data_IF_652379111678
#
_entry.id   IF_652379111678
#
_cell.length_a   1.000
_cell.length_b   1.000
_cell.length_c   1.000
_cell.angle_alpha   90.00
_cell.angle_beta   90.00
_cell.angle_gamma   90.00
#
_symmetry.space_group_name_H-M   'P 1'
#
loop_
_entity.id
_entity.type
_entity.pdbx_description
1 polymer ?
#
# COMPACT_ATOMS: atom_id res chain seq x y z
N UNK A 1 16.80 -6.92 25.47
CA UNK A 1 15.82 -6.40 25.13
C UNK A 1 15.03 -6.96 25.39
N UNK A 2 13.45 -6.36 26.31
CA UNK A 2 12.50 -7.32 26.85
C UNK A 2 11.34 -7.02 26.03
N UNK A 3 11.26 -8.16 25.12
CA UNK A 3 10.15 -8.52 24.83
C UNK A 3 9.14 -8.32 24.94
N UNK A 4 8.39 -7.04 24.71
CA UNK A 4 7.17 -6.64 25.37
C UNK A 4 5.71 -7.74 25.44
N UNK A 5 4.85 -7.42 25.92
CA UNK A 5 3.46 -8.05 25.62
C UNK A 5 3.04 -8.10 24.12
N UNK A 6 3.36 -9.02 23.31
CA UNK A 6 3.29 -9.52 21.97
C UNK A 6 1.82 -10.09 22.06
N UNK A 7 1.56 -10.22 22.77
CA UNK A 7 -0.09 -11.18 23.36
C UNK A 7 -0.75 -10.11 23.66
N UNK A 8 -0.83 -9.02 24.18
CA UNK A 8 -1.76 -7.93 24.45
C UNK A 8 -2.01 -7.34 22.93
N UNK A 9 -0.25 -7.10 22.44
CA UNK A 9 -0.51 -6.95 21.26
C UNK A 9 -1.67 -7.10 20.37
N UNK A 10 -1.02 -8.76 20.05
CA UNK A 10 -1.98 -8.78 18.99
C UNK A 10 -4.08 -9.25 19.43
N UNK A 11 -4.16 -9.32 20.72
CA UNK A 11 -5.55 -8.99 21.02
C UNK A 11 -6.02 -7.82 20.11
N UNK A 12 -4.81 -6.71 20.98
CA UNK A 12 -5.35 -5.42 20.06
C UNK A 12 -6.00 -5.48 18.87
N UNK A 13 -4.59 -5.57 18.14
CA UNK A 13 -4.93 -5.92 16.57
C UNK A 13 -6.50 -6.60 16.24
N UNK A 14 -6.55 -7.90 16.83
CA UNK A 14 -7.70 -8.55 16.87
C UNK A 14 -9.46 -7.62 16.64
N UNK A 15 -8.87 -6.90 17.91
CA UNK A 15 -9.76 -5.78 18.17
C UNK A 15 -10.60 -4.58 17.11
N UNK A 16 -9.20 -4.19 16.93
CA UNK A 16 -8.74 -3.55 15.21
C UNK A 16 -9.29 -3.87 14.26
N UNK A 17 -8.93 -5.28 13.77
CA UNK A 17 -9.64 -5.81 12.65
C UNK A 17 -11.18 -6.02 12.76
N UNK A 18 -11.88 -6.24 13.98
CA UNK A 18 -12.87 -6.32 13.86
C UNK A 18 -13.71 -5.25 14.17
N UNK A 19 -13.21 -4.10 14.18
CA UNK A 19 -13.25 -2.50 13.11
C UNK A 19 -13.41 -2.22 12.03
N UNK A 20 -12.41 -2.74 11.65
CA UNK A 20 -12.22 -2.52 10.19
C UNK A 20 -12.92 -3.31 9.45
N UNK A 21 -13.90 -4.63 9.97
CA UNK A 21 -14.13 -5.67 9.52
C UNK A 21 -13.49 -5.87 7.91
N UNK A 22 -12.49 -6.51 8.66
CA UNK A 22 -11.38 -7.10 7.86
C UNK A 22 -12.16 -8.83 7.33
N UNK A 23 -12.20 -8.72 6.08
CA UNK A 23 -12.96 -9.93 5.49
C UNK A 23 -12.50 -11.12 5.00
N UNK A 24 -10.59 -11.18 5.29
CA UNK A 24 -9.87 -12.30 4.99
C UNK A 24 -9.72 -13.06 6.72
N UNK A 25 -9.51 -14.05 6.57
CA UNK A 25 -8.73 -14.98 7.79
C UNK A 25 -7.18 -14.21 7.73
N UNK A 26 -7.19 -13.96 9.12
CA UNK A 26 -5.47 -13.79 9.87
C UNK A 26 -4.78 -14.51 10.36
N UNK A 27 -3.55 -14.98 9.58
CA UNK A 27 -2.62 -16.20 10.48
C UNK A 27 -1.85 -15.38 11.87
N UNK A 28 -2.12 -15.54 12.53
CA UNK A 28 -2.13 -15.27 14.13
C UNK A 28 -0.14 -15.56 14.26
N UNK A 29 -0.60 -16.89 13.67
CA UNK A 29 0.69 -17.80 14.03
C UNK A 29 2.24 -17.16 13.57
N UNK A 30 1.60 -16.80 12.05
CA UNK A 30 2.59 -15.96 10.98
C UNK A 30 3.07 -14.07 11.79
N UNK A 31 1.81 -13.77 12.15
CA UNK A 31 2.11 -12.55 13.03
C UNK A 31 3.29 -12.34 14.15
N UNK A 32 3.11 -13.75 14.50
CA UNK A 32 3.62 -13.93 15.85
C UNK A 32 4.80 -14.18 16.01
N UNK A 33 5.56 -14.53 14.76
CA UNK A 33 6.74 -15.04 14.47
C UNK A 33 7.26 -13.83 13.22
N UNK A 34 6.59 -12.57 13.13
CA UNK A 34 6.62 -11.31 12.49
C UNK A 34 7.20 -11.79 11.15
N UNK A 35 6.33 -12.09 10.31
CA UNK A 35 6.46 -12.67 9.04
C UNK A 35 5.86 -11.19 8.24
N UNK A 36 6.27 -10.93 7.28
CA UNK A 36 5.85 -9.99 6.39
C UNK A 36 4.11 -9.99 5.84
N UNK A 37 4.68 -11.30 4.90
CA UNK A 37 3.26 -11.84 4.11
C UNK A 37 2.07 -11.94 5.14
N UNK A 38 2.09 -12.04 6.70
CA UNK A 38 0.42 -11.92 7.15
C UNK A 38 0.26 -10.13 7.52
N UNK A 39 1.65 -9.52 7.23
CA UNK A 39 0.96 -7.90 7.65
C UNK A 39 0.51 -7.61 6.42
N UNK A 40 1.09 -7.61 5.30
CA UNK A 40 0.74 -7.04 3.99
C UNK A 40 -0.42 -7.05 4.07
N UNK A 41 -1.62 -7.90 3.47
CA UNK A 41 -2.72 -8.02 3.31
C UNK A 41 -3.36 -7.38 4.10
N UNK A 42 -3.37 -6.91 5.68
CA UNK A 42 -4.15 -6.07 6.62
C UNK A 42 -3.57 -4.74 6.11
N UNK A 43 -2.37 -4.30 5.68
CA UNK A 43 -2.37 -3.14 5.94
C UNK A 43 -2.78 -2.46 4.22
N UNK A 44 -2.75 -3.26 3.22
CA UNK A 44 -3.22 -3.49 1.70
C UNK A 44 -4.85 -3.00 1.86
N UNK A 45 -5.08 -3.58 2.97
CA UNK A 45 -7.17 -3.60 2.95
C UNK A 45 -7.42 -2.46 3.87
N UNK A 46 -7.03 -2.36 4.55
CA UNK A 46 -6.78 -0.90 5.27
C UNK A 46 -6.68 0.66 4.89
N UNK A 47 -5.56 0.44 3.23
CA UNK A 47 -5.72 1.68 2.71
C UNK A 47 -6.42 1.46 1.48
N UNK A 48 -6.93 0.50 0.89
CA UNK A 48 -7.49 0.56 -0.42
C UNK A 48 -8.15 0.27 -0.05
N UNK A 49 -9.71 -0.74 0.25
CA UNK A 49 -10.65 -1.43 0.83
C UNK A 49 -11.77 -1.37 1.75
N UNK A 50 -11.31 -0.31 2.76
CA UNK A 50 -11.93 -0.47 4.47
C UNK A 50 -12.93 1.18 3.88
N UNK A 51 -12.14 1.87 3.01
CA UNK A 51 -12.97 2.95 3.40
C UNK A 51 -12.66 4.24 1.47
N UNK A 52 -13.70 4.31 0.66
CA UNK A 52 -13.60 4.53 -1.04
C UNK A 52 -13.11 6.57 -0.15
N UNK A 53 -13.63 6.85 0.07
CA UNK A 53 -13.33 8.39 0.46
C UNK A 53 -11.73 8.74 0.60
N UNK A 54 -11.11 7.58 1.64
CA UNK A 54 -10.08 7.38 2.20
C UNK A 54 -8.61 7.01 0.87
N UNK A 55 -10.03 6.19 -0.44
CA UNK A 55 -8.62 5.53 -1.26
C UNK A 55 -8.66 6.98 -2.15
N UNK A 56 -9.86 7.17 -2.14
CA UNK A 56 -9.73 8.77 -3.32
C UNK A 56 -8.97 9.87 -3.14
N UNK A 57 -8.77 10.02 -1.23
CA UNK A 57 -7.90 10.97 -1.02
C UNK A 57 -6.50 10.98 -1.15
N UNK A 58 -5.98 9.78 -0.74
CA UNK A 58 -4.65 8.92 -1.71
C UNK A 58 -4.14 8.95 -2.85
N UNK A 59 -5.31 8.88 -3.81
CA UNK A 59 -5.34 9.13 -5.33
C UNK A 59 -4.97 10.41 -5.48
N UNK A 60 -5.94 11.11 -4.62
CA UNK A 60 -5.42 13.14 -4.99
C UNK A 60 -3.90 13.58 -3.96
N UNK A 61 -3.55 12.48 -3.51
CA UNK A 61 -2.31 13.10 -3.06
C UNK A 61 -0.82 11.98 -3.76
N UNK A 62 -1.25 11.75 -4.65
CA UNK A 62 -0.74 10.76 -6.24
C UNK A 62 -0.22 9.43 -5.86
N UNK A 63 -0.87 8.97 -4.97
CA UNK A 63 -0.40 8.06 -4.20
C UNK A 63 -0.82 6.47 -4.50
N UNK A 64 -0.30 5.85 -5.13
CA UNK A 64 -1.02 4.63 -5.76
C UNK A 64 -0.42 3.10 -5.09
N UNK A 65 -1.64 2.43 -4.47
CA UNK A 65 -0.92 1.09 -3.86
C UNK A 65 -1.21 -0.12 -4.01
N UNK A 66 -1.72 -0.46 -5.50
CA UNK A 66 -2.39 -1.65 -6.35
C UNK A 66 -1.15 -2.04 -7.33
N UNK A 67 -1.38 -3.26 -6.79
CA UNK A 67 -0.16 -3.87 -8.28
C UNK A 67 0.99 -3.41 -8.28
N UNK A 68 1.14 -3.46 -6.57
CA UNK A 68 3.15 -2.93 -6.39
C UNK A 68 3.48 -4.37 -5.72
N UNK A 69 5.09 -4.71 -5.99
CA UNK A 69 5.92 -5.63 -5.16
C UNK A 69 6.03 -4.79 -3.60
N UNK A 70 5.88 -5.69 -2.87
CA UNK A 70 5.93 -6.37 -1.85
C UNK A 70 6.77 -4.42 -0.97
N UNK A 71 8.40 -4.42 -1.87
CA UNK A 71 8.85 -3.26 -1.41
C UNK A 71 8.15 -1.58 -1.95
N UNK A 72 8.13 -1.94 -3.10
CA UNK A 72 7.59 -0.61 -3.43
C UNK A 72 5.89 -0.23 -2.89
N UNK A 73 5.36 -1.46 -2.29
CA UNK A 73 4.49 -1.21 -1.62
C UNK A 73 5.02 -0.68 -0.16
N UNK A 74 5.46 -1.18 0.56
CA UNK A 74 5.75 -0.30 2.06
C UNK A 74 6.54 0.77 1.72
N UNK A 75 7.08 1.26 0.45
CA UNK A 75 7.78 2.73 0.34
C UNK A 75 6.59 3.24 0.24
N UNK A 76 5.61 3.19 -0.47
CA UNK A 76 4.37 3.95 -0.63
C UNK A 76 3.43 4.29 0.40
N UNK A 77 3.56 3.04 1.57
CA UNK A 77 2.86 3.01 2.58
C UNK A 77 3.80 3.83 3.78
N UNK A 78 4.56 3.81 3.70
CA UNK A 78 5.58 4.91 4.42
C UNK A 78 5.56 6.02 3.96
N UNK A 79 5.44 6.46 2.91
CA UNK A 79 5.08 8.27 2.57
C UNK A 79 3.87 8.30 2.98
N UNK A 80 2.86 7.36 2.70
CA UNK A 80 1.38 7.67 2.98
C UNK A 80 1.23 8.43 4.70
N UNK A 81 1.88 7.39 5.56
CA UNK A 81 1.97 7.71 6.77
C UNK A 81 2.49 8.92 7.39
N UNK A 82 3.48 9.28 6.60
CA UNK A 82 4.32 10.45 6.73
C UNK A 82 3.64 11.65 6.53
N UNK A 83 3.04 11.33 5.25
CA UNK A 83 2.65 12.72 4.24
C UNK A 83 1.67 13.39 4.75
N UNK A 84 0.03 12.21 5.11
CA UNK A 84 -0.89 11.95 4.81
C UNK A 84 -1.60 11.92 6.46
N UNK A 85 -0.90 11.04 7.18
CA UNK A 85 -1.15 11.10 8.48
C UNK A 85 -0.18 11.65 9.43
N UNK A 86 0.93 12.02 9.05
CA UNK A 86 2.28 12.51 9.73
C UNK A 86 2.51 11.63 10.79
N UNK A 87 2.31 10.22 10.66
CA UNK A 87 3.22 9.33 11.62
C UNK A 87 4.53 8.73 10.85
N UNK A 88 5.46 8.78 11.90
CA UNK A 88 6.69 8.15 12.05
C UNK A 88 6.30 6.36 12.66
N UNK A 89 6.79 5.45 11.54
CA UNK A 89 7.11 4.39 11.79
C UNK A 89 7.93 3.66 12.90
N UNK A 90 8.20 2.98 13.83
CA UNK A 90 9.30 2.59 14.60
C UNK A 90 10.08 1.72 13.95
N UNK A 91 9.82 1.62 12.50
CA UNK A 91 10.97 0.14 11.88
C UNK A 91 11.35 1.21 10.84
N UNK A 92 12.79 0.63 10.04
CA UNK A 92 12.76 0.95 8.91
C UNK A 92 12.20 0.22 7.83
N UNK A 93 11.99 0.35 6.56
CA UNK A 93 11.05 0.07 5.37
C UNK A 93 11.85 -1.47 5.34
N UNK A 94 13.11 -2.01 5.33
CA UNK A 94 13.57 -3.19 5.45
C UNK A 94 13.26 -3.96 6.61
N UNK A 95 13.49 -3.34 7.82
CA UNK A 95 12.83 -4.31 8.58
C UNK A 95 11.56 -4.46 9.08
N UNK A 96 10.58 -3.48 8.33
CA UNK A 96 9.12 -4.39 8.04
C UNK A 96 9.18 -5.54 7.44
N UNK A 97 10.15 -5.84 6.49
CA UNK A 97 9.82 -6.76 5.41
C UNK A 97 11.06 -8.16 5.47
N UNK A 98 11.65 -8.15 6.70
CA UNK A 98 12.57 -8.65 7.44
C UNK A 98 11.82 -9.69 8.05
N UNK A 99 12.10 -11.18 8.57
CA UNK A 99 11.50 -11.77 9.03
C UNK A 99 11.85 -11.54 10.49
N UNK A 100 10.95 -11.29 11.93
CA UNK A 100 11.31 -10.92 12.91
C UNK A 100 10.53 -9.65 13.10
N UNK A 101 10.86 -9.00 14.23
CA UNK A 101 10.47 -7.62 15.15
C UNK A 101 8.68 -7.63 15.22
N UNK A 102 8.08 -8.91 15.62
CA UNK A 102 6.69 -9.00 15.13
C UNK A 102 5.93 -8.05 16.22
N UNK A 103 6.64 -8.32 17.87
CA UNK A 103 5.81 -6.86 18.54
C UNK A 103 5.42 -5.22 17.97
N UNK A 104 6.51 -5.09 17.48
CA UNK A 104 6.68 -3.54 16.76
C UNK A 104 5.78 -3.63 15.41
N UNK A 105 6.01 -4.96 14.33
CA UNK A 105 4.95 -5.04 13.18
C UNK A 105 3.54 -4.65 13.64
N UNK A 106 3.23 -5.53 14.72
CA UNK A 106 1.95 -5.51 15.02
C UNK A 106 1.36 -4.39 16.01
N UNK A 107 2.02 -3.78 16.39
CA UNK A 107 2.29 -2.58 17.09
C UNK A 107 1.70 -1.14 15.68
N UNK A 108 2.73 -1.44 14.51
CA UNK A 108 2.66 -0.31 13.41
C UNK A 108 1.00 -0.99 12.92
N UNK A 109 0.64 -2.21 13.21
CA UNK A 109 -0.56 -2.54 12.03
C UNK A 109 -2.19 -1.48 12.94
N UNK A 110 -1.92 -1.83 14.48
CA UNK A 110 -2.55 -1.24 15.38
C UNK A 110 -2.67 0.08 15.06
N UNK A 111 -1.16 1.03 15.00
CA UNK A 111 -1.82 2.44 14.56
C UNK A 111 -2.41 2.55 13.55
N UNK A 112 -1.48 1.64 12.11
CA UNK A 112 -1.90 2.09 10.77
C UNK A 112 -3.81 2.22 10.90
N UNK A 113 -4.62 0.85 11.56
CA UNK A 113 -5.81 0.67 11.83
C UNK A 113 -6.51 1.91 12.09
N UNK A 114 -5.72 2.62 13.55
CA UNK A 114 -6.66 3.66 14.79
C UNK A 114 -6.47 4.88 12.95
N UNK A 115 -5.52 4.94 12.67
CA UNK A 115 -5.12 6.24 11.69
C UNK A 115 -5.89 6.40 10.61
N UNK A 116 -5.92 4.97 9.98
CA UNK A 116 -7.42 4.97 8.87
C UNK A 116 -8.78 4.94 9.04
N UNK A 117 -9.06 4.47 10.67
CA UNK A 117 -10.37 4.82 11.19
C UNK A 117 -10.56 6.26 11.62
N UNK A 118 -9.85 6.88 11.90
CA UNK A 118 -10.31 8.12 12.40
C UNK A 118 -9.95 9.08 11.02
N UNK A 119 -9.02 8.87 10.17
CA UNK A 119 -9.41 9.50 9.02
C UNK A 119 -10.77 9.56 8.02
N UNK A 120 -10.85 8.16 8.14
CA UNK A 120 -12.29 7.78 7.79
C UNK A 120 -13.50 8.53 8.18
N UNK A 121 -13.73 8.87 9.72
CA UNK A 121 -14.60 9.26 10.36
C UNK A 121 -14.35 11.10 9.98
N UNK A 122 -13.08 11.54 9.98
CA UNK A 122 -13.14 13.04 9.86
C UNK A 122 -13.70 13.47 8.30
N UNK A 123 -13.28 12.63 7.17
CA UNK A 123 -13.73 12.32 5.95
C UNK A 123 -15.50 12.53 5.71
N UNK A 124 -15.45 11.02 6.33
CA UNK A 124 -17.63 11.26 6.84
C UNK A 124 -18.47 12.24 7.22
N UNK A 125 -17.60 12.76 8.09
CA UNK A 125 -17.88 14.37 9.02
C UNK A 125 -18.11 15.54 7.87
N UNK A 126 -16.84 15.60 7.64
CA UNK A 126 -17.06 16.67 6.24
C UNK A 126 -17.70 16.34 5.04
N UNK A 127 -18.18 15.32 4.96
CA UNK A 127 -19.15 15.17 3.30
C UNK A 127 -20.58 15.27 4.07
N UNK A 128 -21.08 15.58 5.61
CA UNK A 128 -22.12 16.07 5.58
C UNK A 128 -22.52 17.47 5.97
N UNK A 129 -21.25 18.19 5.85
CA UNK A 129 -21.41 19.55 5.98
C UNK A 129 -22.05 20.28 4.41
N UNK A 130 -21.75 19.76 3.27
CA UNK A 130 -21.70 20.16 1.71
C UNK A 130 -23.04 19.23 1.54
N UNK A 131 -24.01 18.62 2.00
CA UNK A 131 -25.10 18.21 1.63
C UNK A 131 -26.52 18.31 2.40
N UNK A 132 -27.11 19.35 2.04
CA UNK A 132 -28.47 20.06 2.56
C UNK A 132 -28.95 19.44 1.60
N UNK A 133 -30.36 18.45 1.66
CA UNK A 133 -31.07 18.16 0.94
C UNK A 133 -31.85 19.04 0.64
N UNK A 134 -32.36 19.96 -0.37
CA UNK A 134 -33.40 20.51 -0.24
C UNK A 134 -34.75 19.96 -0.48
N UNK A 135 -35.24 19.62 0.73
CA UNK A 135 -36.62 19.37 1.08
C UNK A 135 -37.68 19.95 0.30
N UNK A 136 -38.24 19.39 -0.78
CA UNK A 136 -39.38 20.18 -1.23
C UNK A 136 -40.64 19.80 -0.33
N UNK A 137 -41.65 21.04 -0.35
CA UNK A 137 -42.35 20.93 0.64
C UNK A 137 -43.79 19.99 0.23
N UNK A 138 -43.93 18.70 0.87
CA UNK A 138 -45.11 17.95 0.94
C UNK A 138 -46.34 18.45 1.51
N UNK A 139 -47.20 18.90 0.44
CA UNK A 139 -48.68 19.32 0.74
C UNK A 139 -49.33 18.01 1.46
N UNK A 140 -49.63 18.00 2.53
CA UNK A 140 -50.17 17.22 3.61
C UNK A 140 -51.74 18.20 4.44
N UNK A 141 -52.88 18.32 3.42
CA UNK A 141 -54.02 17.96 3.94
C UNK A 141 -54.20 17.99 5.16
N UNK A 142 -54.89 18.99 6.23
CA UNK A 142 -55.00 18.50 7.42
C UNK A 142 -56.60 18.79 7.60
N UNK A 143 -57.69 17.45 7.96
CA UNK A 143 -58.73 17.90 8.38
C UNK A 143 -58.88 17.42 9.93
N UNK A 144 -59.84 18.40 10.73
CA UNK A 144 -59.95 18.25 11.84
C UNK A 144 -60.79 16.79 12.35
N UNK A 145 -59.98 16.70 13.73
CA UNK A 145 -61.23 16.39 14.50
C UNK A 145 -60.84 16.24 16.45
N UNK A 146 -61.77 16.70 16.79
CA UNK A 146 -61.71 16.54 18.19
C UNK A 146 -62.00 15.64 18.98
N UNK A 147 -61.24 14.82 20.35
CA UNK A 147 -62.10 15.72 21.55
C UNK A 147 -61.43 14.25 22.66
N UNK A 148 -61.57 15.62 23.91
CA UNK A 148 -60.96 14.98 25.09
C UNK A 148 -60.00 14.16 25.80
N UNK A 149 -59.02 13.43 26.94
CA UNK A 149 -59.55 14.49 28.05
C UNK A 149 -58.42 14.39 29.17
N UNK A 150 -58.15 14.92 29.86
CA UNK A 150 -57.34 15.47 31.09
C UNK A 150 -56.60 14.60 31.53
N UNK A 151 -55.44 14.92 32.57
CA UNK A 151 -55.14 15.83 33.84
C UNK A 151 -53.74 15.56 34.31
N UNK A 152 -52.98 16.69 34.59
CA UNK A 152 -52.04 17.02 35.74
C UNK A 152 -50.65 16.00 35.30
N UNK A 153 -49.78 17.36 35.60
CA UNK A 153 -49.03 18.12 36.65
C UNK A 153 -47.79 17.50 36.61
N UNK A 154 -46.71 17.93 36.77
CA UNK A 154 -45.53 19.67 37.27
C UNK A 154 -44.51 19.77 37.34
N UNK A 155 -43.70 20.84 37.06
CA UNK A 155 -42.54 21.68 37.24
C UNK A 155 -41.41 20.98 36.72
N UNK A 156 -39.96 21.38 35.93
CA UNK A 156 -39.50 22.96 36.21
C UNK A 156 -38.73 22.37 36.86
N UNK A 157 -37.41 22.86 36.81
CA UNK A 157 -36.73 24.04 35.78
C UNK A 157 -35.25 24.08 35.32
N UNK A 158 -34.51 24.63 34.53
CA UNK A 158 -33.61 25.52 34.55
C UNK A 158 -32.08 25.63 34.83
N UNK A 159 -30.86 25.55 34.21
CA UNK A 159 -30.76 26.40 33.00
C UNK A 159 -28.83 26.67 32.85
N UNK A 160 -28.43 26.60 31.49
CA UNK A 160 -27.77 28.03 31.35
C UNK A 160 -26.39 28.47 31.86
N UNK A 161 -25.13 28.09 30.99
CA UNK A 161 -25.10 28.90 29.63
C UNK A 161 -23.44 28.77 30.03
N UNK A 162 -22.69 28.64 28.38
CA UNK A 162 -21.59 28.74 28.12
C UNK A 162 -21.52 30.42 28.02
N UNK A 163 -20.42 30.32 27.93
CA UNK A 163 -19.47 31.70 27.01
C UNK A 163 -18.01 31.27 26.42
N UNK A 164 -17.66 31.66 25.54
CA UNK A 164 -16.21 31.78 24.95
C UNK A 164 -15.53 32.98 25.31
N UNK A 165 -14.73 32.95 25.47
CA UNK A 165 -13.45 33.77 24.54
C UNK A 165 -12.02 33.93 24.84
N UNK A 166 -10.89 34.01 24.09
CA UNK A 166 -9.48 34.31 24.19
C UNK A 166 -9.52 35.88 23.85
N UNK A 167 -8.18 36.13 24.54
CA UNK A 167 -7.04 37.03 23.71
C UNK A 167 -5.31 36.42 23.85
N UNK A 168 -4.69 36.54 22.79
CA UNK A 168 -4.08 37.68 22.36
C UNK A 168 -2.66 37.89 23.37
N UNK A 169 -1.21 37.05 22.43
CA UNK A 169 0.06 37.66 22.45
C UNK A 169 0.83 38.56 23.88
N UNK A 170 1.66 38.08 24.31
CA UNK A 170 3.07 39.30 24.20
C UNK A 170 4.53 38.31 24.08
N UNK A 171 5.07 38.89 23.32
CA UNK A 171 6.82 38.73 23.19
C UNK A 171 7.37 39.19 24.14
N UNK A 172 8.81 38.92 24.70
CA UNK A 172 9.87 39.37 24.52
C UNK A 172 11.21 38.67 25.53
N UNK A 173 11.98 38.39 24.56
CA UNK A 173 13.49 38.33 24.94
C UNK A 173 13.75 37.97 26.30
N UNK A 174 14.72 37.44 26.89
CA UNK A 174 16.31 37.65 26.67
C UNK A 174 16.90 36.73 28.43
N UNK A 175 18.35 35.99 28.12
CA UNK A 175 19.65 36.11 29.11
C UNK A 175 19.22 35.25 30.66
N UNK A 176 19.65 34.42 30.02
CA UNK A 176 21.44 33.76 30.50
C UNK A 176 21.99 33.64 31.66
N UNK A 177 22.23 32.71 32.45
CA UNK A 177 23.57 31.72 32.67
C UNK A 177 23.71 30.40 32.80
N UNK A 178 24.36 29.68 31.97
CA UNK A 178 25.17 28.32 32.27
C UNK A 178 26.33 28.49 32.90
N UNK A 179 26.96 27.91 33.52
CA UNK A 179 27.90 27.03 32.90
C UNK A 179 28.26 25.25 33.45
N UNK A 180 28.36 25.19 32.12
CA UNK A 180 29.09 23.89 32.48
C UNK A 180 30.81 23.78 32.25
N UNK A 181 31.64 23.10 32.60
CA UNK A 181 32.26 22.38 31.62
C UNK A 181 32.41 20.74 32.34
N UNK A 182 32.98 19.71 31.17
CA UNK A 182 33.59 19.22 29.93
C UNK A 182 33.24 17.71 30.33
N UNK A 183 33.62 17.31 29.05
CA UNK A 183 34.82 16.92 27.89
C UNK A 183 34.12 16.08 26.84
N UNK A 184 34.39 15.94 25.45
CA UNK A 184 34.15 16.16 24.09
C UNK A 184 34.66 14.74 23.39
N UNK A 185 33.92 14.17 23.18
CA UNK A 185 34.35 13.70 21.66
C UNK A 185 35.34 12.62 21.37
N UNK A 186 34.77 11.53 20.47
CA UNK A 186 35.33 10.72 19.33
C UNK A 186 34.97 9.22 18.98
N UNK A 187 35.24 9.53 17.27
CA UNK A 187 34.27 8.45 16.91
C UNK A 187 34.94 7.06 16.53
N UNK A 188 34.71 6.39 16.24
CA UNK A 188 34.86 4.87 15.46
C UNK A 188 35.60 3.50 15.81
N UNK A 189 34.70 2.32 15.30
CA UNK A 189 35.36 0.78 15.09
C UNK A 189 35.99 0.07 15.86
N UNK A 190 35.71 -1.30 16.11
CA UNK A 190 35.34 -2.34 15.61
C UNK A 190 37.13 -3.10 16.81
N UNK A 191 35.83 -3.93 17.82
CA UNK A 191 37.10 -4.69 18.67
C UNK A 191 36.07 -5.96 17.67
N UNK A 192 37.38 -6.99 17.87
CA UNK A 192 37.70 -8.12 18.23
C UNK A 192 38.72 -8.97 17.05
N UNK A 193 39.70 -10.14 17.81
CA UNK A 193 39.94 -10.71 19.00
C UNK A 193 41.47 -11.01 18.64
N UNK A 194 42.42 -11.14 18.97
CA UNK A 194 43.64 -11.94 19.04
C UNK A 194 44.15 -11.94 20.49
N UNK A 195 44.61 -13.50 20.42
CA UNK A 195 44.86 -14.98 21.62
C UNK A 195 46.23 -14.55 21.17
N UNK A 196 47.26 -14.95 22.61
CA UNK A 196 48.27 -15.82 22.88
C UNK A 196 49.71 -15.05 22.31
N UNK A 197 50.49 -14.87 23.28
CA UNK A 197 51.77 -15.05 23.55
C UNK A 197 52.80 -16.55 22.56
N UNK A 198 53.84 -16.70 22.64
CA UNK A 198 54.88 -16.68 23.56
C UNK A 198 56.46 -16.37 22.34
N UNK A 199 57.37 -16.12 23.11
CA UNK A 199 58.81 -16.45 23.10
C UNK A 199 59.74 -15.79 22.66
N UNK A 200 60.79 -15.14 23.48
CA UNK A 200 61.82 -14.66 23.24
C UNK A 200 62.94 -15.63 22.56
N UNK A 201 63.85 -15.31 21.33
CA UNK A 201 65.33 -15.31 20.91
C UNK A 201 65.81 -13.85 20.85
N UNK A 202 66.99 -13.68 21.56
CA UNK A 202 68.24 -12.98 21.47
C UNK A 202 68.50 -12.91 20.67
N UNK A 203 69.43 -12.16 19.28
CA UNK A 203 70.46 -12.06 18.62
C UNK A 203 70.41 -11.88 17.55
N UNK A 204 71.73 -10.58 17.05
CA UNK A 204 72.63 -10.49 16.20
C UNK A 204 72.13 -9.61 14.90
N UNK A 205 72.76 -8.23 14.70
CA UNK A 205 72.61 -7.81 13.79
C UNK A 205 73.50 -8.26 12.73
N UNK A 206 72.81 -8.04 11.24
CA UNK A 206 73.94 -8.44 10.48
C UNK A 206 72.98 -8.41 8.42
N UNK A 207 73.35 -6.64 8.47
CA UNK A 207 72.61 -6.44 6.94
C UNK A 207 72.93 -7.48 6.21
N UNK A 208 72.29 -7.68 5.37
CA UNK A 208 72.45 -8.01 3.15
C UNK A 208 71.29 -8.78 2.99
N UNK A 209 71.19 -7.80 1.34
CA UNK A 209 69.92 -8.21 0.93
C UNK A 209 69.58 -9.15 0.28
N UNK A 210 68.40 -9.76 -0.31
CA UNK A 210 68.58 -10.42 -1.26
C UNK A 210 66.92 -11.38 -0.60
N UNK A 211 65.40 -11.39 -0.50
CA UNK A 211 64.66 -12.09 -1.47
C UNK A 211 62.97 -11.35 -1.58
N UNK A 212 63.00 -10.56 -2.00
CA UNK A 212 61.05 -10.02 -1.88
C UNK A 212 60.71 -10.30 -2.93
N UNK A 213 60.24 -11.28 -3.78
CA UNK A 213 59.55 -12.09 -4.71
C UNK A 213 58.79 -12.88 -4.11
N UNK A 214 59.32 -13.31 -2.38
CA UNK A 214 58.24 -14.54 -2.63
C UNK A 214 57.02 -14.38 -1.56
N UNK A 215 57.03 -12.69 -1.06
CA UNK A 215 55.75 -12.85 -0.09
C UNK A 215 54.70 -11.91 -1.29
N UNK A 216 54.97 -11.19 -2.41
CA UNK A 216 54.26 -10.53 -3.23
C UNK A 216 53.55 -11.61 -4.52
N UNK A 217 53.89 -13.09 -4.64
CA UNK A 217 53.58 -14.45 -5.07
C UNK A 217 52.77 -15.46 -4.19
N UNK A 218 52.94 -14.97 -2.74
CA UNK A 218 52.13 -15.94 -1.80
C UNK A 218 50.44 -14.93 -1.52
N UNK A 219 50.87 -13.70 -2.72
CA UNK A 219 49.27 -12.91 -1.81
C UNK A 219 48.86 -12.83 -2.63
N UNK A 220 49.67 -12.74 -4.15
CA UNK A 220 49.03 -12.96 -5.67
C UNK A 220 47.64 -14.44 -5.66
N UNK A 221 48.51 -15.50 -5.21
CA UNK A 221 48.33 -16.68 -5.17
C UNK A 221 46.60 -17.09 -4.33
N UNK A 222 46.99 -16.43 -3.24
CA UNK A 222 45.32 -15.93 -2.27
C UNK A 222 44.53 -15.02 -2.94
N UNK A 223 44.66 -13.86 -3.58
CA UNK A 223 43.72 -13.52 -4.11
C UNK A 223 43.27 -14.13 -5.31
N UNK A 224 43.92 -14.52 -6.44
CA UNK A 224 43.19 -15.59 -7.81
C UNK A 224 42.90 -16.91 -6.72
N UNK A 225 42.62 -17.30 -5.91
CA UNK A 225 41.90 -17.97 -5.76
C UNK A 225 40.74 -17.61 -4.72
N UNK A 226 40.85 -16.56 -3.76
CA UNK A 226 39.57 -16.01 -3.89
C UNK A 226 38.88 -15.41 -5.06
N UNK A 227 38.81 -14.79 -5.74
CA UNK A 227 38.40 -14.67 -6.96
C UNK A 227 37.88 -15.97 -7.67
N UNK A 228 38.82 -16.75 -8.24
CA UNK A 228 38.01 -18.05 -8.39
C UNK A 228 37.02 -18.57 -7.57
N UNK A 229 37.13 -18.15 -6.01
CA UNK A 229 36.03 -18.96 -5.54
C UNK A 229 34.15 -18.00 -5.45
N UNK A 230 34.97 -16.80 -5.49
CA UNK A 230 33.78 -15.57 -6.31
C UNK A 230 33.10 -15.56 -7.43
N UNK A 231 33.95 -15.95 -8.40
CA UNK A 231 33.71 -16.85 -9.60
C UNK A 231 32.56 -17.47 -9.88
N UNK A 232 33.29 -18.81 -8.85
CA UNK A 232 32.17 -20.40 -8.84
C UNK A 232 31.03 -19.96 -8.04
N UNK A 233 30.86 -19.05 -7.35
CA UNK A 233 30.00 -18.67 -5.97
C UNK A 233 28.75 -18.15 -7.26
N UNK A 234 28.88 -16.94 -8.36
CA UNK A 234 28.57 -16.47 -8.45
C UNK A 234 27.81 -17.32 -9.38
N UNK A 235 29.22 -18.01 -10.51
CA UNK A 235 28.10 -19.24 -11.57
C UNK A 235 27.54 -20.50 -10.76
N UNK A 236 27.61 -20.89 -9.79
CA UNK A 236 26.36 -21.23 -9.36
C UNK A 236 24.88 -20.42 -9.00
N UNK A 237 25.07 -19.55 -8.72
CA UNK A 237 24.15 -18.37 -7.84
C UNK A 237 23.27 -17.91 -9.43
N UNK A 238 23.76 -17.84 -10.65
CA UNK A 238 23.11 -17.63 -12.11
C UNK A 238 22.62 -19.17 -12.44
N UNK A 239 23.19 -19.97 -12.47
CA UNK A 239 22.44 -21.20 -12.80
C UNK A 239 20.99 -21.73 -11.99
N UNK A 240 21.56 -21.61 -10.53
CA UNK A 240 20.29 -21.86 -9.68
C UNK A 240 19.35 -20.71 -10.39
N UNK A 241 19.43 -19.61 -10.42
CA UNK A 241 18.40 -18.43 -11.69
C UNK A 241 17.91 -18.92 -12.73
N UNK A 242 18.52 -19.65 -13.66
CA UNK A 242 18.92 -20.67 -14.75
C UNK A 242 17.37 -20.91 -14.79
N UNK A 243 17.89 -22.84 -13.20
CA UNK A 243 16.88 -23.27 -13.40
C UNK A 243 15.34 -22.80 -12.81
N UNK A 244 15.31 -21.87 -12.23
CA UNK A 244 14.36 -21.34 -11.60
C UNK A 244 12.99 -20.63 -12.59
N UNK A 245 13.79 -20.25 -13.72
CA UNK A 245 13.43 -19.20 -14.81
C UNK A 245 12.81 -20.10 -15.97
N UNK A 246 13.34 -21.18 -15.98
CA UNK A 246 13.33 -22.30 -16.89
C UNK A 246 11.99 -23.00 -15.78
N UNK A 247 11.52 -23.44 -14.63
CA UNK A 247 10.53 -23.83 -13.81
C UNK A 247 9.57 -22.59 -13.93
N UNK A 248 9.87 -21.70 -14.00
CA UNK A 248 8.79 -20.47 -13.98
C UNK A 248 8.22 -20.61 -15.89
N UNK A 249 8.85 -20.66 -16.65
CA UNK A 249 8.39 -20.77 -17.82
C UNK A 249 7.67 -21.75 -18.20
N UNK A 250 7.50 -23.20 -17.45
CA UNK A 250 7.33 -23.88 -18.00
C UNK A 250 6.03 -24.34 -17.11
N UNK A 251 6.16 -23.08 -16.15
CA UNK A 251 4.19 -23.43 -15.00
C UNK A 251 3.47 -22.11 -16.55
N UNK A 252 4.34 -20.94 -16.40
CA UNK A 252 3.53 -20.08 -16.94
C UNK A 252 3.05 -21.38 -18.24
N UNK A 253 3.88 -21.61 -19.81
CA UNK A 253 3.09 -22.33 -20.67
C UNK A 253 1.85 -23.75 -19.95
N UNK A 254 2.33 -24.42 -18.86
CA UNK A 254 1.40 -24.86 -18.28
C UNK A 254 0.09 -24.43 -18.29
N UNK A 255 0.25 -23.09 -17.35
CA UNK A 255 -0.84 -22.29 -16.80
C UNK A 255 -1.72 -21.75 -18.26
N UNK A 256 -1.24 -21.28 -19.36
CA UNK A 256 -1.53 -20.77 -21.10
C UNK A 256 -1.92 -21.84 -21.66
N UNK A 257 -1.65 -23.40 -21.62
CA UNK A 257 -2.48 -24.58 -21.84
C UNK A 257 -3.34 -24.40 -21.00
N UNK A 258 -3.45 -24.59 -19.95
CA UNK A 258 -4.64 -24.45 -19.35
C UNK A 258 -5.90 -23.74 -19.51
N UNK A 259 -5.17 -22.04 -19.60
CA UNK A 259 -6.24 -21.19 -19.61
C UNK A 259 -6.76 -21.01 -21.41
N UNK A 260 -5.66 -21.46 -22.09
CA UNK A 260 -6.03 -20.89 -23.60
C UNK A 260 -7.02 -22.14 -23.79
N UNK A 261 -8.50 -21.79 -24.18
CA UNK A 261 -9.77 -22.41 -24.91
C UNK A 261 -10.70 -22.79 -23.66
N UNK A 262 -11.16 -22.26 -23.28
CA UNK A 262 -12.81 -22.15 -23.05
C UNK A 262 -13.34 -20.57 -22.33
N UNK A 263 -13.46 -19.85 -22.74
CA UNK A 263 -14.59 -18.74 -22.21
C UNK A 263 -15.96 -19.29 -22.19
N UNK A 264 -16.41 -20.23 -21.22
CA UNK A 264 -17.75 -20.48 -21.16
C UNK A 264 -18.52 -19.42 -20.70
N UNK A 265 -19.36 -19.24 -21.85
CA UNK A 265 -21.09 -18.17 -21.88
C UNK A 265 -22.07 -18.87 -21.82
N UNK A 266 -22.77 -18.90 -20.71
CA UNK A 266 -23.96 -19.19 -20.87
C UNK A 266 -25.15 -19.33 -22.14
N UNK A 267 -26.05 -20.11 -22.12
CA UNK A 267 -26.78 -19.74 -24.34
C UNK A 267 -27.53 -18.67 -24.13
N UNK A 268 -28.18 -18.31 -22.62
CA UNK A 268 -28.73 -17.15 -22.03
C UNK A 268 -28.12 -16.41 -22.50
N UNK A 269 -27.07 -15.78 -21.83
CA UNK A 269 -26.32 -14.71 -21.46
C UNK A 269 -25.67 -14.32 -22.87
N UNK A 270 -25.26 -15.41 -23.61
CA UNK A 270 -24.97 -15.36 -25.06
C UNK A 270 -26.04 -14.67 -26.16
N UNK A 271 -27.22 -14.80 -26.16
CA UNK A 271 -29.13 -14.71 -26.58
C UNK A 271 -28.76 -13.17 -26.37
N UNK A 272 -28.92 -13.07 -24.77
CA UNK A 272 -28.77 -11.49 -24.58
C UNK A 272 -27.83 -10.88 -25.14
N UNK A 273 -26.49 -11.12 -24.88
CA UNK A 273 -25.67 -10.00 -25.70
C UNK A 273 -25.83 -10.01 -27.43
N UNK A 274 -26.50 -10.97 -27.92
CA UNK A 274 -26.30 -11.07 -29.31
C UNK A 274 -27.77 -9.69 -29.42
N UNK A 275 -28.96 -10.03 -29.05
CA UNK A 275 -29.94 -8.90 -28.15
C UNK A 275 -29.76 -7.82 -28.55
N UNK A 276 -28.51 -7.46 -27.64
CA UNK A 276 -28.38 -5.71 -27.56
C UNK A 276 -27.04 -5.66 -28.42
N UNK A 277 -26.70 -6.26 -29.09
CA UNK A 277 -25.41 -6.02 -30.06
C UNK A 277 -26.48 -4.98 -31.23
N UNK A 278 -27.44 -6.32 -31.35
CA UNK A 278 -28.56 -5.74 -33.22
C UNK A 278 -29.32 -5.08 -32.84
N UNK A 279 -29.35 -4.53 -30.97
CA UNK A 279 -30.32 -3.36 -30.41
C UNK A 279 -29.44 -2.23 -30.87
N UNK A 280 -27.55 -2.43 -30.50
CA UNK A 280 -27.05 -1.30 -30.45
C UNK A 280 -26.92 -0.73 -32.22
N UNK A 281 -26.79 -2.26 -33.03
CA UNK A 281 -26.42 -1.83 -34.74
C UNK A 281 -27.61 -1.00 -35.22
N UNK A 282 -28.79 -1.79 -34.99
CA UNK A 282 -30.16 -0.83 -35.33
C UNK A 282 -30.54 0.43 -34.95
N UNK A 283 -30.00 0.59 -33.57
CA UNK A 283 -30.15 2.23 -33.07
C UNK A 283 -29.17 3.23 -33.94
N UNK A 284 -27.76 2.58 -34.30
CA UNK A 284 -26.69 3.06 -34.87
C UNK A 284 -27.27 3.38 -36.42
N UNK A 285 -27.75 2.65 -36.94
CA UNK A 285 -28.14 2.68 -38.24
C UNK A 285 -29.37 3.75 -38.37
N UNK A 286 -30.11 3.72 -37.22
CA UNK A 286 -31.04 4.97 -37.46
C UNK A 286 -30.78 5.91 -37.06
N UNK A 287 -29.67 6.32 -36.30
CA UNK A 287 -28.94 7.72 -35.89
C UNK A 287 -28.25 8.22 -36.82
N UNK A 288 -27.50 7.29 -37.48
CA UNK A 288 -26.65 7.77 -38.81
C UNK A 288 -27.74 7.96 -40.05
N UNK A 289 -28.94 7.42 -40.25
CA UNK A 289 -30.28 7.61 -41.42
C UNK A 289 -30.80 8.81 -40.72
N UNK A 290 -31.30 9.52 -39.51
CA UNK A 290 -31.90 10.32 -38.96
C UNK A 290 -30.72 11.82 -39.56
N UNK A 291 -29.52 11.11 -39.05
CA UNK A 291 -28.78 12.50 -39.29
C UNK A 291 -28.02 13.03 -40.66
N UNK A 292 -28.50 12.15 -41.78
CA UNK A 292 -28.97 12.47 -43.01
C UNK A 292 -30.42 12.83 -43.44
N UNK A 293 -31.43 12.62 -42.79
CA UNK A 293 -32.61 13.67 -42.98
C UNK A 293 -33.26 14.98 -42.05
N UNK A 294 -31.99 15.16 -41.23
CA UNK A 294 -32.04 16.50 -40.67
C UNK A 294 -30.95 17.34 -41.01
N UNK A 295 -31.70 17.54 -41.98
CA UNK A 295 -30.54 18.82 -43.21
C UNK A 295 -31.59 19.75 -44.10
N UNK A 296 -32.63 20.86 -43.65
CA UNK A 296 -32.80 21.71 -44.12
C UNK A 296 -32.59 22.93 -42.96
N UNK A 297 -31.48 23.60 -43.15
CA UNK A 297 -31.05 25.07 -42.31
C UNK A 297 -29.73 25.26 -42.25
N UNK A 298 -28.57 25.50 -42.90
CA UNK A 298 -28.36 27.16 -42.94
C UNK A 298 -27.19 27.34 -41.92
N UNK A 299 -26.05 26.91 -41.40
CA UNK A 299 -24.90 27.48 -41.76
C UNK A 299 -23.37 27.57 -41.13
N UNK A 300 -22.28 27.23 -42.02
CA UNK A 300 -20.94 27.60 -41.74
C UNK A 300 -20.08 26.35 -40.46
N UNK A 301 -19.18 25.51 -40.82
CA UNK A 301 -17.71 25.48 -41.20
C UNK A 301 -17.52 25.13 -39.38
N UNK A 302 -17.09 23.96 -39.08
CA UNK A 302 -15.18 23.26 -39.65
C UNK A 302 -15.26 21.78 -38.94
N UNK A 303 -13.80 21.99 -40.02
CA UNK A 303 -13.48 20.58 -40.18
C UNK A 303 -12.83 20.16 -39.20
N UNK A 304 -13.66 18.66 -38.82
CA UNK A 304 -12.71 17.32 -38.00
C UNK A 304 -12.84 15.81 -38.64
N UNK A 305 -11.49 16.10 -39.10
CA UNK A 305 -11.61 14.97 -40.03
C UNK A 305 -10.99 13.49 -38.68
N UNK A 306 -12.10 12.76 -38.70
CA UNK A 306 -12.13 11.54 -37.44
C UNK A 306 -11.28 10.74 -39.42
N UNK A 307 -10.19 10.09 -38.83
CA UNK A 307 -9.83 8.89 -39.51
C UNK A 307 -10.19 7.93 -38.94
N UNK A 308 -10.88 6.79 -40.15
CA UNK A 308 -11.01 5.46 -39.68
C UNK A 308 -9.62 4.72 -39.79
N UNK A 309 -8.78 4.81 -38.72
CA UNK A 309 -7.91 3.74 -38.15
C UNK A 309 -8.56 2.47 -38.47
N UNK A 310 -9.35 1.86 -39.54
CA UNK A 310 -9.47 0.40 -39.47
C UNK A 310 -8.28 -0.53 -39.64
N UNK A 311 -7.29 -0.76 -38.71
CA UNK A 311 -6.50 -1.03 -38.80
C UNK A 311 -5.92 -1.94 -38.07
N UNK A 312 -5.65 -3.03 -37.84
CA UNK A 312 -4.74 -4.36 -36.98
C UNK A 312 -6.54 -5.17 -35.76
N UNK A 313 -7.31 -5.80 -36.52
CA UNK A 313 -8.00 -7.12 -36.05
C UNK A 313 -7.80 -8.19 -36.49
N UNK A 314 -6.44 -8.02 -37.15
CA UNK A 314 -5.87 -9.49 -38.10
C UNK A 314 -4.91 -10.50 -36.82
N UNK A 315 -5.75 -11.40 -36.28
CA UNK A 315 -4.92 -12.71 -35.58
C UNK A 315 -5.99 -12.31 -34.36
N UNK A 316 -6.77 -12.94 -34.37
CA UNK A 316 -7.37 -13.73 -32.54
C UNK A 316 -8.79 -14.78 -33.85
N UNK A 317 -8.02 -15.80 -33.73
CA UNK A 317 -9.05 -17.01 -34.00
C UNK A 317 -9.31 -17.58 -33.42
N UNK A 318 -10.84 -17.14 -32.95
CA UNK A 318 -11.87 -17.62 -31.70
C UNK A 318 -12.29 -18.79 -32.51
N UNK A 319 -11.88 -20.46 -32.17
CA UNK A 319 -12.64 -21.84 -32.13
C UNK A 319 -13.55 -21.44 -31.08
N UNK A 320 -14.61 -21.11 -31.63
CA UNK A 320 -15.89 -21.47 -30.86
C UNK A 320 -16.17 -22.68 -31.02
N UNK A 321 -16.76 -23.65 -30.07
CA UNK A 321 -17.22 -25.08 -30.40
C UNK A 321 -18.27 -24.92 -29.33
N UNK A 322 -19.48 -24.85 -29.68
CA UNK A 322 -20.93 -25.35 -29.57
C UNK A 322 -20.82 -26.31 -28.92
N UNK A 323 -21.55 -26.70 -27.27
CA UNK A 323 -21.68 -28.27 -27.04
C UNK A 323 -23.59 -27.87 -26.57
N UNK A 324 -24.20 -28.78 -27.17
CA UNK A 324 -25.52 -29.17 -27.12
C UNK A 324 -26.21 -29.00 -25.86
#
# INVERSE_FOLDING_TARGET
MSTGDLKGCLRKLEAGLRSLKYPREVDYQRLAVGDPSACLPIVSFAFTSFSPSLTECLVDYGVELTGLNDLRFIENVYKVLRDVFSYKPLLTKQQFLQFGFAERKVIILCDIIGLVLNKHKELTKESKHVSKPKRRPQFKSCTKNEIYSAESKSLELTGLTFPQKQPLVERHLGSSSAPAPQKLLRCSSEEQLQQDEETEKRGLDCERFEDSSQTADSIECVLESRLRGVEASLLESVGRLEQRLALMEHRIHALEKSLAGKIIIESNQWENLESRVLLLETRQALTSAQGLTSGDGVLSTDNGRFKEDTGMWQHFSFKIAYIP
#
